data_IF_121241053807
#
_entry.id   IF_121241053807
#
_cell.length_a   1.000
_cell.length_b   1.000
_cell.length_c   1.000
_cell.angle_alpha   90.00
_cell.angle_beta   90.00
_cell.angle_gamma   90.00
#
_symmetry.space_group_name_H-M   'P 1'
#
loop_
_entity.id
_entity.type
_entity.pdbx_description
1 polymer ?
#
# COMPACT_ATOMS: atom_id res chain seq x y z
N UNK A 1 11.36 1.00 -2.00
CA UNK A 1 11.55 0.73 -0.39
C UNK A 1 9.96 1.18 0.34
N UNK A 2 9.43 -0.33 1.20
CA UNK A 2 8.14 -0.02 1.39
C UNK A 2 8.77 0.39 2.91
N UNK A 3 9.61 0.59 3.03
CA UNK A 3 10.32 1.35 4.75
C UNK A 3 9.53 3.14 4.90
N UNK A 4 10.23 3.85 3.41
CA UNK A 4 9.50 5.07 3.40
C UNK A 4 8.19 4.77 3.86
N UNK A 5 7.25 3.87 3.27
CA UNK A 5 5.68 4.71 3.16
C UNK A 5 5.33 4.40 4.67
N UNK A 6 6.43 3.62 5.49
CA UNK A 6 5.63 3.14 6.84
C UNK A 6 6.44 4.37 7.89
N UNK A 7 7.03 5.12 7.44
CA UNK A 7 7.78 6.49 8.37
C UNK A 7 6.94 7.78 8.41
N UNK A 8 5.54 7.76 7.50
CA UNK A 8 4.62 8.95 8.02
C UNK A 8 3.65 8.84 6.60
N UNK A 9 2.98 9.95 6.06
CA UNK A 9 1.84 10.26 5.23
C UNK A 9 2.91 10.55 3.57
N UNK A 10 2.04 10.27 2.35
CA UNK A 10 2.93 10.39 1.16
C UNK A 10 2.69 12.01 1.06
N UNK A 11 3.82 12.53 0.53
CA UNK A 11 3.43 14.21 0.24
C UNK A 11 2.07 14.02 -0.84
N UNK A 12 1.27 15.46 -0.41
CA UNK A 12 0.05 15.56 -1.44
C UNK A 12 0.95 15.46 -3.01
N UNK A 13 0.13 15.40 -3.88
CA UNK A 13 0.07 15.33 -5.16
C UNK A 13 -0.93 15.70 -5.57
N UNK A 14 -1.07 16.35 -7.32
CA UNK A 14 -1.97 16.32 -7.56
C UNK A 14 -2.28 15.00 -8.81
N UNK A 15 -2.93 14.04 -8.08
CA UNK A 15 -3.29 12.87 -8.98
C UNK A 15 -3.93 13.13 -10.10
N UNK A 16 -4.95 13.74 -10.70
CA UNK A 16 -6.04 14.21 -11.58
C UNK A 16 -4.96 14.84 -12.90
N UNK A 17 -4.05 15.45 -12.36
CA UNK A 17 -3.04 16.43 -13.40
C UNK A 17 -2.14 15.07 -13.65
N UNK A 18 -1.43 14.06 -12.82
CA UNK A 18 -0.82 13.26 -13.15
C UNK A 18 -1.57 12.11 -13.72
N UNK A 19 -2.75 11.22 -13.97
CA UNK A 19 -3.60 10.88 -14.49
C UNK A 19 -3.32 11.19 -16.13
N UNK A 20 -4.22 12.79 -16.03
CA UNK A 20 -4.20 13.06 -17.29
C UNK A 20 -2.73 13.01 -18.55
N UNK A 21 -1.54 13.49 -17.64
CA UNK A 21 -0.06 13.46 -18.02
C UNK A 21 0.31 12.45 -18.25
N UNK A 22 -0.08 11.54 -17.53
CA UNK A 22 0.05 9.70 -18.00
C UNK A 22 -0.51 9.38 -19.11
N UNK A 23 -2.06 9.99 -19.12
CA UNK A 23 -3.40 9.16 -20.65
C UNK A 23 -2.67 9.68 -21.94
N UNK A 24 -1.87 11.41 -21.80
CA UNK A 24 -1.56 12.02 -22.88
C UNK A 24 -0.61 10.63 -23.27
N UNK A 25 1.19 10.71 -22.87
CA UNK A 25 1.81 10.04 -22.81
C UNK A 25 2.13 8.72 -23.61
N UNK A 26 1.11 7.94 -22.91
CA UNK A 26 0.60 6.61 -23.46
C UNK A 26 -0.42 6.43 -24.70
N UNK A 27 -1.28 7.28 -24.53
CA UNK A 27 -2.13 7.59 -25.78
C UNK A 27 -2.28 6.40 -27.21
N UNK A 28 -1.02 6.81 -27.87
CA UNK A 28 -0.65 5.95 -29.06
C UNK A 28 -0.26 4.34 -28.56
N UNK A 29 0.47 4.22 -27.34
CA UNK A 29 0.01 2.72 -27.18
C UNK A 29 -1.24 1.87 -26.61
N UNK A 30 -2.06 2.74 -25.84
CA UNK A 30 -3.61 2.45 -25.70
C UNK A 30 -4.70 2.79 -27.00
N UNK A 31 -4.18 3.13 -27.59
CA UNK A 31 -4.89 3.01 -29.18
C UNK A 31 -4.50 1.86 -29.75
N UNK A 32 -3.32 1.51 -30.03
CA UNK A 32 -2.39 0.25 -30.26
C UNK A 32 -3.36 -0.98 -29.94
N UNK A 33 -3.59 -0.77 -28.66
CA UNK A 33 -3.91 -1.92 -27.49
C UNK A 33 -5.89 -2.07 -28.20
N UNK A 34 -6.70 -0.73 -28.36
CA UNK A 34 -7.54 -0.81 -28.47
C UNK A 34 -8.02 -1.46 -30.05
N UNK A 35 -6.86 -1.10 -31.09
CA UNK A 35 -7.20 -1.52 -32.32
C UNK A 35 -6.90 -2.87 -32.61
N UNK A 36 -6.08 -4.06 -31.47
CA UNK A 36 -6.19 -5.15 -31.20
C UNK A 36 -7.10 -5.90 -30.54
N UNK A 37 -7.85 -5.41 -29.35
CA UNK A 37 -8.26 -6.18 -28.53
C UNK A 37 -9.68 -5.47 -28.58
N UNK A 38 -10.35 -4.65 -29.74
CA UNK A 38 -11.37 -4.17 -29.37
C UNK A 38 -11.48 -2.60 -28.45
N UNK A 39 -11.68 -1.25 -29.09
CA UNK A 39 -11.91 -0.34 -28.44
C UNK A 39 -12.55 -0.39 -27.20
N UNK A 40 -14.12 -1.49 -27.53
CA UNK A 40 -15.36 -1.25 -26.44
C UNK A 40 -14.61 -2.34 -25.13
N UNK A 41 -13.41 -2.80 -25.41
CA UNK A 41 -12.90 -3.55 -24.51
C UNK A 41 -11.74 -2.34 -23.37
N UNK A 42 -12.03 -1.60 -23.81
CA UNK A 42 -10.58 -0.61 -23.27
C UNK A 42 -10.96 0.71 -22.77
N UNK A 43 -11.56 1.25 -21.73
CA UNK A 43 -12.46 2.23 -21.69
C UNK A 43 -11.10 3.02 -20.65
N UNK A 44 -10.98 4.51 -21.03
CA UNK A 44 -10.58 4.84 -20.42
C UNK A 44 -11.75 6.35 -19.43
N UNK A 45 -11.19 6.46 -17.93
CA UNK A 45 -12.24 6.71 -17.04
C UNK A 45 -11.51 7.99 -15.94
N UNK A 46 -11.74 9.22 -17.43
CA UNK A 46 -11.22 10.52 -16.78
C UNK A 46 -11.98 11.53 -15.27
N UNK A 47 -13.08 10.81 -15.81
CA UNK A 47 -14.16 11.39 -14.36
C UNK A 47 -14.14 10.92 -12.98
N UNK A 48 -13.10 9.74 -12.99
CA UNK A 48 -13.01 8.73 -11.19
C UNK A 48 -12.41 9.97 -10.38
N UNK A 49 -13.24 10.21 -9.16
CA UNK A 49 -12.62 10.88 -8.90
C UNK A 49 -11.11 9.98 -7.29
N UNK A 50 -10.57 11.11 -7.01
CA UNK A 50 -9.62 10.36 -6.33
C UNK A 50 -10.23 9.89 -4.98
N UNK A 51 -9.82 8.60 -4.77
CA UNK A 51 -9.56 7.87 -3.48
C UNK A 51 -8.89 8.19 -2.45
N UNK A 52 -9.34 8.76 -1.68
CA UNK A 52 -8.49 9.10 -0.56
C UNK A 52 -8.46 7.77 0.36
N UNK A 53 -7.02 7.51 1.04
CA UNK A 53 -6.97 6.33 1.76
C UNK A 53 -6.73 6.64 2.81
N UNK A 54 -7.30 6.45 3.91
CA UNK A 54 -7.11 7.14 5.32
C UNK A 54 -6.94 5.78 6.67
N UNK A 55 -5.12 5.87 6.75
CA UNK A 55 -4.46 4.69 7.63
C UNK A 55 -4.65 4.87 9.35
N UNK A 56 -5.17 3.72 9.73
CA UNK A 56 -5.22 4.14 11.34
C UNK A 56 -3.23 3.89 11.71
N UNK A 57 -3.20 5.06 12.30
CA UNK A 57 -1.87 5.26 12.81
C UNK A 57 -1.65 6.21 13.84
N UNK A 58 -1.38 5.67 15.10
CA UNK A 58 -0.95 7.24 15.71
C UNK A 58 0.22 7.37 16.09
N UNK A 59 1.44 6.38 15.55
CA UNK A 59 2.72 6.87 15.62
C UNK A 59 3.63 6.50 14.28
N UNK A 60 4.14 7.29 13.53
CA UNK A 60 4.98 6.24 12.81
C UNK A 60 6.14 6.19 13.62
N UNK A 61 6.72 4.93 13.04
CA UNK A 61 8.10 4.54 13.62
C UNK A 61 9.30 5.62 13.10
N UNK A 62 10.30 6.03 13.73
CA UNK A 62 11.45 6.45 13.00
C UNK A 62 12.13 5.71 12.58
N UNK A 63 12.39 4.65 12.42
CA UNK A 63 13.44 3.99 12.00
C UNK A 63 12.47 2.28 12.36
N UNK A 64 12.26 1.86 11.15
CA UNK A 64 11.64 0.40 10.77
C UNK A 64 12.50 -0.65 10.53
N UNK A 65 12.20 -1.31 12.51
CA UNK A 65 12.42 -3.42 12.28
C UNK A 65 11.84 -3.82 11.83
N UNK A 66 11.92 -4.72 10.89
CA UNK A 66 11.17 -5.84 10.26
C UNK A 66 11.28 -6.72 11.52
N UNK A 67 9.94 -6.95 11.87
CA UNK A 67 9.56 -8.55 12.92
C UNK A 67 9.34 -9.60 11.80
N UNK A 68 10.24 -10.86 12.38
CA UNK A 68 10.00 -12.14 11.88
C UNK A 68 10.13 -13.33 12.51
N UNK A 69 8.28 -13.94 12.33
CA UNK A 69 8.22 -15.19 13.02
C UNK A 69 9.10 -16.06 12.87
N UNK A 70 9.66 -16.47 11.88
CA UNK A 70 10.59 -17.60 11.30
C UNK A 70 11.77 -17.55 12.21
N UNK A 71 12.38 -16.24 12.45
CA UNK A 71 13.08 -16.37 12.97
C UNK A 71 13.12 -16.24 14.85
N UNK A 72 12.08 -15.55 15.42
CA UNK A 72 11.63 -15.27 16.64
C UNK A 72 10.20 -15.92 16.67
N UNK A 73 9.81 -16.30 16.70
CA UNK A 73 7.82 -17.23 16.30
C UNK A 73 7.58 -16.24 17.53
N UNK A 74 7.94 -15.48 18.30
CA UNK A 74 6.85 -14.22 19.63
C UNK A 74 6.89 -13.07 19.04
N UNK A 75 5.92 -12.64 18.74
CA UNK A 75 6.25 -11.16 18.71
C UNK A 75 5.17 -10.75 19.64
N UNK A 76 5.33 -9.50 20.59
CA UNK A 76 4.59 -8.53 21.37
C UNK A 76 5.21 -7.59 21.14
N UNK A 77 4.43 -6.64 21.46
CA UNK A 77 4.70 -4.86 21.97
C UNK A 77 2.85 -4.08 21.54
N UNK A 78 2.94 -3.12 21.58
CA UNK A 78 1.73 -2.39 21.60
C UNK A 78 1.43 -1.95 20.04
N UNK A 79 0.57 -2.16 19.72
CA UNK A 79 -0.09 -2.04 18.18
C UNK A 79 -0.36 -0.50 18.07
N UNK A 80 0.06 0.25 17.83
CA UNK A 80 0.35 1.27 17.63
C UNK A 80 0.29 2.00 15.91
N UNK A 81 -0.10 1.49 15.14
CA UNK A 81 -0.99 1.50 14.12
C UNK A 81 -0.80 0.43 12.83
N UNK A 82 -1.48 0.52 11.66
CA UNK A 82 -1.76 -0.16 10.81
C UNK A 82 -1.92 0.45 8.89
N UNK A 83 -1.03 -0.26 8.71
CA UNK A 83 -1.04 0.89 7.67
C UNK A 83 -0.33 -0.45 5.88
N UNK A 84 -1.57 -0.73 5.45
CA UNK A 84 -1.64 -1.43 4.56
C UNK A 84 -1.75 -3.01 4.99
N UNK A 85 -1.09 -3.67 4.59
CA UNK A 85 -0.58 -5.13 4.76
C UNK A 85 0.35 -5.25 6.66
N UNK A 86 0.50 -3.79 7.28
CA UNK A 86 1.74 -3.99 7.84
C UNK A 86 0.90 -3.44 9.43
N UNK A 87 1.40 -4.43 10.55
CA UNK A 87 1.15 -4.09 11.53
C UNK A 87 2.30 -3.18 12.21
N UNK A 88 1.91 -1.78 12.76
CA UNK A 88 3.21 -0.90 13.47
C UNK A 88 2.88 -1.20 14.76
N UNK A 89 4.14 -2.09 15.58
CA UNK A 89 4.51 -1.97 16.82
C UNK A 89 5.37 -0.79 17.52
N UNK A 90 5.10 -0.98 18.96
CA UNK A 90 6.03 -0.43 19.29
C UNK A 90 7.57 -0.53 19.36
N UNK A 91 8.15 -2.03 19.55
CA UNK A 91 9.06 -3.06 19.39
C UNK A 91 9.70 -3.12 17.69
N UNK A 92 8.53 -2.54 17.35
CA UNK A 92 8.85 -2.70 15.22
C UNK A 92 7.32 -3.43 13.90
N UNK A 93 8.01 -3.59 13.15
CA UNK A 93 6.90 -3.57 11.78
C UNK A 93 7.08 -4.73 11.92
N UNK A 94 5.23 -5.89 11.55
CA UNK A 94 5.35 -6.96 11.06
C UNK A 94 4.35 -6.55 9.81
N UNK A 95 5.18 -7.70 8.66
CA UNK A 95 4.16 -7.37 7.60
C UNK A 95 3.50 -8.88 7.24
N UNK A 96 1.72 -9.04 7.61
CA UNK A 96 1.20 -10.10 8.04
C UNK A 96 0.94 -10.65 6.74
N UNK A 97 1.20 -10.32 5.11
CA UNK A 97 0.95 -10.96 4.27
C UNK A 97 2.11 -12.10 4.05
N UNK A 98 3.32 -12.08 4.69
CA UNK A 98 4.16 -12.62 4.42
C UNK A 98 4.10 -14.74 5.39
N UNK A 99 3.08 -14.15 6.49
CA UNK A 99 2.66 -15.45 7.14
C UNK A 99 0.80 -15.95 6.67
N UNK A 100 0.89 -15.32 5.26
CA UNK A 100 -0.42 -16.25 5.03
C UNK A 100 -0.46 -17.70 4.84
N UNK A 101 -1.06 -18.14 5.64
CA UNK A 101 -1.06 -19.97 5.57
C UNK A 101 -0.46 -20.35 6.57
N UNK A 102 0.04 -19.58 7.63
CA UNK A 102 0.29 -19.95 8.68
C UNK A 102 -0.77 -19.82 9.65
N UNK A 103 -0.73 -20.88 11.02
CA UNK A 103 -1.60 -20.78 11.94
C UNK A 103 -1.11 -20.35 12.72
N UNK A 104 -1.90 -19.30 13.61
CA UNK A 104 -1.20 -17.88 14.87
C UNK A 104 -2.22 -18.22 15.84
N UNK A 105 -1.74 -18.02 16.99
CA UNK A 105 -2.64 -17.96 18.24
C UNK A 105 -2.32 -15.76 18.54
N UNK A 106 -3.41 -15.31 18.28
CA UNK A 106 -3.34 -13.91 18.92
C UNK A 106 -4.27 -13.79 19.77
N UNK A 107 -3.24 -12.92 20.99
CA UNK A 107 -3.95 -12.58 22.53
C UNK A 107 -3.74 -11.06 22.69
N UNK A 108 -4.92 -10.52 23.19
CA UNK A 108 -5.01 -9.15 23.37
C UNK A 108 -5.28 -9.20 24.85
N UNK A 109 -4.18 -8.25 25.53
CA UNK A 109 -4.10 -7.48 27.03
C UNK A 109 -5.05 -6.72 27.14
#
# INVERSE_FOLDING_TARGET
DWRKMLKGDAEPRDLEAMRDELAEQCSSQVTELQTRFGAENIEYLPAEPMVEIQYPVEQYPEKVKSLNLDKSPLVEGVLIGIKGQYLILDTGVINIRKYSGYKLDVDLI
#
